data_IF_996033524177
#
_entry.id   IF_996033524177
#
_cell.length_a   1.000
_cell.length_b   1.000
_cell.length_c   1.000
_cell.angle_alpha   90.00
_cell.angle_beta   90.00
_cell.angle_gamma   90.00
#
_symmetry.space_group_name_H-M   'P 1'
#
loop_
_entity.id
_entity.type
_entity.pdbx_description
1 polymer ?
#
# COMPACT_ATOMS: atom_id res chain seq x y z
N UNK A 1 21.58 23.70 -57.70
CA UNK A 1 23.03 23.57 -57.25
C UNK A 1 23.53 22.11 -57.32
N UNK A 2 23.20 21.35 -58.18
CA UNK A 2 23.85 19.90 -57.85
C UNK A 2 24.01 18.87 -56.41
N UNK A 3 22.95 18.12 -56.30
CA UNK A 3 23.23 16.71 -55.21
C UNK A 3 23.46 15.90 -56.92
N UNK A 4 24.84 14.83 -56.72
CA UNK A 4 25.10 14.32 -57.83
C UNK A 4 24.80 12.73 -56.70
N UNK A 5 24.10 11.93 -57.97
CA UNK A 5 24.16 10.40 -57.43
C UNK A 5 24.81 9.92 -58.29
N UNK A 6 26.12 8.66 -57.68
CA UNK A 6 26.50 7.78 -58.37
C UNK A 6 26.20 6.24 -57.79
N UNK A 7 26.01 5.40 -58.95
CA UNK A 7 26.05 3.90 -58.96
C UNK A 7 25.31 3.34 -57.96
N UNK A 8 24.54 2.08 -57.63
CA UNK A 8 24.43 1.17 -59.18
C UNK A 8 23.54 0.26 -59.12
N UNK A 9 22.50 -0.32 -60.47
CA UNK A 9 21.99 -1.51 -60.13
C UNK A 9 20.81 -1.97 -59.20
N UNK A 10 19.62 -1.99 -60.25
CA UNK A 10 18.61 -2.57 -61.01
C UNK A 10 18.11 -3.56 -59.87
N UNK A 11 16.73 -3.06 -59.41
CA UNK A 11 15.07 -4.02 -59.65
C UNK A 11 14.71 -3.00 -59.52
N UNK A 12 14.04 -2.35 -60.45
CA UNK A 12 13.07 -1.75 -60.82
C UNK A 12 11.86 -2.31 -61.49
N UNK A 13 10.94 -2.52 -61.50
CA UNK A 13 9.64 -3.12 -62.24
C UNK A 13 8.55 -3.77 -61.24
N UNK A 14 7.29 -3.10 -60.47
CA UNK A 14 6.15 -3.17 -60.45
C UNK A 14 6.32 -3.30 -59.03
N UNK A 15 5.56 -2.04 -58.05
CA UNK A 15 4.18 -2.21 -58.14
C UNK A 15 3.50 -0.96 -57.39
N UNK A 16 3.85 0.28 -57.95
CA UNK A 16 2.91 1.24 -56.79
C UNK A 16 2.30 2.12 -58.32
N UNK A 17 0.96 2.26 -57.86
CA UNK A 17 -0.56 2.57 -58.64
C UNK A 17 -1.58 2.26 -57.85
N UNK A 18 -1.87 3.06 -56.68
CA UNK A 18 -2.58 3.24 -56.18
C UNK A 18 -3.12 4.52 -55.20
N UNK A 19 -2.74 5.54 -55.29
CA UNK A 19 -3.31 6.53 -54.82
C UNK A 19 -3.36 7.67 -56.08
N UNK A 20 -4.89 8.02 -56.69
CA UNK A 20 -5.47 9.08 -57.03
C UNK A 20 -6.73 8.69 -58.03
N UNK A 21 -7.98 8.32 -57.59
CA UNK A 21 -8.85 8.86 -58.44
C UNK A 21 -10.17 8.70 -57.84
N UNK A 22 -10.66 10.04 -56.68
CA UNK A 22 -11.98 10.26 -56.51
C UNK A 22 -12.56 11.79 -56.56
N UNK A 23 -12.21 12.47 -57.33
CA UNK A 23 -12.68 14.09 -57.89
C UNK A 23 -14.26 13.89 -57.87
N UNK A 24 -14.97 14.72 -57.04
CA UNK A 24 -15.95 15.74 -57.83
C UNK A 24 -17.18 14.52 -57.96
N UNK A 25 -18.43 15.15 -57.29
CA UNK A 25 -19.84 15.35 -57.77
C UNK A 25 -20.65 15.72 -57.27
N UNK A 26 -20.82 17.19 -57.20
CA UNK A 26 -22.01 18.00 -56.62
C UNK A 26 -22.44 18.26 -56.17
N UNK A 27 -22.73 19.72 -55.62
CA UNK A 27 -22.96 20.58 -55.03
C UNK A 27 -24.01 21.22 -55.98
N UNK A 28 -25.74 21.63 -55.28
CA UNK A 28 -26.12 22.19 -55.87
C UNK A 28 -26.27 23.88 -55.49
N UNK A 29 -26.03 25.25 -55.83
CA UNK A 29 -26.39 26.24 -55.56
C UNK A 29 -28.04 26.73 -54.79
N UNK A 30 -28.03 27.88 -53.88
CA UNK A 30 -29.58 28.45 -53.20
C UNK A 30 -30.30 29.00 -53.88
N UNK A 31 -31.33 29.38 -53.43
CA UNK A 31 -31.15 30.67 -52.76
C UNK A 31 -32.19 31.19 -51.34
N UNK A 32 -31.30 31.91 -50.78
CA UNK A 32 -31.44 33.44 -49.87
C UNK A 32 -33.23 33.87 -49.73
N UNK A 33 -33.24 33.50 -48.27
CA UNK A 33 -33.76 34.41 -47.60
C UNK A 33 -35.76 34.38 -47.41
N UNK A 34 -36.30 34.35 -46.44
CA UNK A 34 -37.63 35.20 -46.45
C UNK A 34 -38.01 35.11 -44.51
N UNK A 35 -38.25 36.12 -43.99
CA UNK A 35 -38.53 36.55 -42.73
C UNK A 35 -39.98 36.36 -42.25
N UNK A 36 -40.69 36.04 -41.44
CA UNK A 36 -41.79 36.43 -40.83
C UNK A 36 -41.95 35.71 -39.53
N UNK A 37 -42.07 36.20 -38.53
CA UNK A 37 -42.80 36.85 -37.73
C UNK A 37 -44.39 36.28 -37.10
N UNK A 38 -44.47 35.98 -35.74
CA UNK A 38 -45.89 35.61 -35.09
C UNK A 38 -45.28 34.08 -34.27
N UNK A 39 -45.08 34.20 -33.12
CA UNK A 39 -46.16 34.08 -31.68
C UNK A 39 -46.75 32.84 -31.47
N UNK A 40 -46.01 32.44 -30.46
CA UNK A 40 -47.27 32.25 -29.49
C UNK A 40 -46.68 31.77 -27.78
N UNK A 41 -46.81 32.30 -27.32
CA UNK A 41 -46.59 32.16 -25.46
C UNK A 41 -47.46 30.97 -24.84
N UNK A 42 -46.80 29.82 -24.49
CA UNK A 42 -47.24 28.96 -23.32
C UNK A 42 -45.48 28.62 -22.76
N UNK A 43 -46.20 29.66 -21.47
CA UNK A 43 -44.90 28.61 -20.24
C UNK A 43 -46.11 28.17 -19.63
N UNK A 44 -46.05 26.17 -19.62
CA UNK A 44 -46.61 25.77 -18.30
C UNK A 44 -45.80 25.11 -17.84
N UNK A 45 -45.48 25.58 -16.58
CA UNK A 45 -45.08 24.80 -15.40
C UNK A 45 -45.33 23.07 -15.23
N UNK A 46 -44.72 21.94 -15.48
CA UNK A 46 -45.02 21.01 -15.24
C UNK A 46 -43.79 20.80 -14.04
N UNK A 47 -44.40 21.40 -12.87
CA UNK A 47 -44.69 20.41 -11.70
C UNK A 47 -43.36 19.09 -10.96
N UNK A 48 -42.64 19.50 -10.47
CA UNK A 48 -41.73 18.90 -9.84
C UNK A 48 -42.16 17.57 -8.86
N UNK A 49 -42.63 16.54 -9.78
CA UNK A 49 -42.42 15.52 -8.83
C UNK A 49 -42.23 14.01 -9.85
N UNK A 50 -40.70 14.25 -9.23
CA UNK A 50 -40.14 12.37 -9.69
C UNK A 50 -39.36 12.22 -8.27
N UNK A 51 -39.76 11.86 -7.43
CA UNK A 51 -39.14 10.41 -7.08
C UNK A 51 -37.92 10.44 -5.89
N UNK A 52 -37.63 10.75 -5.20
CA UNK A 52 -36.48 10.20 -4.67
C UNK A 52 -36.16 8.66 -4.40
N UNK A 53 -35.78 8.14 -5.56
CA UNK A 53 -35.12 7.08 -5.76
C UNK A 53 -33.43 7.00 -4.50
N UNK A 54 -34.25 6.89 -3.17
CA UNK A 54 -33.13 5.98 -2.69
C UNK A 54 -32.79 5.00 -3.35
N UNK A 55 -31.50 5.08 -3.78
CA UNK A 55 -30.14 3.79 -4.39
C UNK A 55 -29.87 3.46 -2.95
N UNK A 56 -30.69 2.39 -2.44
CA UNK A 56 -29.99 1.41 -1.57
C UNK A 56 -28.77 1.34 -2.28
N UNK A 57 -27.34 2.47 -1.71
CA UNK A 57 -25.59 1.74 -1.93
C UNK A 57 -25.89 0.17 -1.41
N UNK A 58 -26.19 -0.47 -1.93
CA UNK A 58 -25.16 -1.75 -1.06
C UNK A 58 -24.24 -1.03 -2.00
N UNK A 59 -23.85 -1.08 -0.40
CA UNK A 59 -22.26 -1.22 -0.50
C UNK A 59 -21.81 -2.68 -0.29
N UNK A 60 -21.58 -2.89 -1.71
CA UNK A 60 -20.91 -4.29 -2.29
C UNK A 60 -19.57 -3.95 -1.00
N UNK A 61 -19.25 -5.01 -0.13
CA UNK A 61 -17.67 -5.31 0.58
C UNK A 61 -17.01 -5.10 -0.47
N UNK A 62 -16.16 -3.95 -1.03
CA UNK A 62 -15.22 -3.93 -2.01
C UNK A 62 -14.38 -4.63 -0.56
N UNK A 63 -13.52 -5.81 -1.41
CA UNK A 63 -12.30 -6.37 -0.73
C UNK A 63 -11.42 -4.80 -1.03
N UNK A 64 -10.46 -4.55 0.22
CA UNK A 64 -9.56 -3.64 -0.09
C UNK A 64 -9.12 -3.79 -1.01
N UNK A 65 -8.71 -2.77 -1.91
CA UNK A 65 -7.89 -2.75 -2.99
C UNK A 65 -6.40 -2.65 -2.68
N UNK A 66 -5.98 -2.70 -2.22
CA UNK A 66 -4.70 -3.11 -1.08
C UNK A 66 -4.74 -3.33 0.12
N UNK A 67 -3.40 -4.25 0.70
CA UNK A 67 -3.84 -4.59 1.96
C UNK A 67 -3.49 -3.80 3.16
N UNK A 68 -1.95 -2.97 2.30
CA UNK A 68 -1.27 -2.23 3.21
C UNK A 68 -0.82 -0.61 2.87
N UNK A 69 -0.63 0.23 3.37
CA UNK A 69 -0.39 1.71 3.57
C UNK A 69 0.67 1.84 4.33
N UNK A 70 1.83 3.07 3.99
CA UNK A 70 2.60 3.77 4.97
C UNK A 70 3.17 4.61 4.13
N UNK A 71 3.39 5.83 4.82
CA UNK A 71 4.12 6.97 4.38
C UNK A 71 5.63 7.12 5.27
N UNK A 72 6.59 7.52 4.03
CA UNK A 72 8.09 7.28 4.92
C UNK A 72 8.58 8.52 4.85
N UNK A 73 9.28 9.39 5.57
CA UNK A 73 10.67 10.05 5.34
C UNK A 73 11.55 10.15 4.59
N UNK A 74 11.81 10.17 3.24
CA UNK A 74 12.78 9.61 2.36
C UNK A 74 13.53 10.99 1.73
N UNK A 75 14.42 11.65 2.91
CA UNK A 75 14.90 12.99 1.86
C UNK A 75 16.20 12.48 1.09
N UNK A 76 16.83 11.52 0.95
CA UNK A 76 17.62 10.91 -0.34
C UNK A 76 16.88 10.80 -1.29
N UNK A 77 17.80 10.79 -2.41
CA UNK A 77 17.29 10.81 -3.97
C UNK A 77 17.06 9.18 -4.38
N UNK A 78 17.53 8.00 -3.83
CA UNK A 78 17.32 6.61 -4.01
C UNK A 78 17.17 5.96 -2.44
N UNK A 79 16.27 5.08 -2.41
CA UNK A 79 16.22 4.14 -1.26
C UNK A 79 15.81 2.42 -2.00
N UNK A 80 16.29 1.42 -1.38
CA UNK A 80 16.01 0.46 -1.73
C UNK A 80 14.79 -0.37 -0.98
N UNK A 81 13.58 -1.03 -2.04
CA UNK A 81 12.87 -1.86 -1.61
C UNK A 81 13.21 -3.26 -1.92
N UNK A 82 12.99 -4.27 -0.68
CA UNK A 82 13.61 -5.43 -0.74
C UNK A 82 12.26 -6.24 -0.25
N UNK A 83 12.47 -7.66 -1.07
CA UNK A 83 12.02 -8.61 -0.61
C UNK A 83 12.73 -10.02 -0.15
N UNK A 84 12.51 -10.65 0.70
CA UNK A 84 13.30 -11.65 0.72
C UNK A 84 12.10 -12.95 1.12
N UNK A 85 13.12 -14.27 0.53
CA UNK A 85 12.23 -15.45 0.81
C UNK A 85 12.14 -15.77 2.61
N UNK A 86 11.15 -16.04 3.25
CA UNK A 86 10.67 -16.44 4.39
C UNK A 86 10.69 -18.15 4.62
N UNK A 87 11.48 -19.08 5.12
CA UNK A 87 11.55 -20.39 5.09
C UNK A 87 11.86 -21.21 4.22
N UNK A 88 12.54 -20.39 3.11
CA UNK A 88 12.78 -20.70 2.16
C UNK A 88 11.88 -20.39 0.73
N UNK A 89 10.77 -19.43 0.67
CA UNK A 89 10.03 -18.98 -0.31
C UNK A 89 9.66 -17.84 -0.41
N UNK A 90 8.71 -17.24 -0.93
CA UNK A 90 8.66 -15.75 -1.03
C UNK A 90 7.14 -16.32 -0.76
N UNK A 91 6.24 -15.33 0.07
CA UNK A 91 4.90 -15.41 0.48
C UNK A 91 4.06 -15.47 -0.74
N UNK A 92 4.60 -14.40 -2.02
CA UNK A 92 4.01 -14.70 -3.36
C UNK A 92 5.02 -14.72 -3.99
N UNK A 93 5.10 -14.68 -5.55
CA UNK A 93 5.50 -14.59 -6.50
C UNK A 93 5.60 -13.45 -7.24
N UNK A 94 4.67 -12.67 -7.44
CA UNK A 94 4.50 -11.58 -7.67
C UNK A 94 3.64 -10.07 -6.28
N UNK A 95 4.00 -8.77 -6.32
CA UNK A 95 3.24 -8.34 -5.52
C UNK A 95 2.89 -6.51 -6.25
N UNK A 96 1.73 -6.65 -6.42
CA UNK A 96 1.58 -5.45 -7.30
C UNK A 96 2.01 -3.71 -5.77
N UNK A 97 2.46 -2.92 -6.47
CA UNK A 97 2.78 -1.75 -5.86
C UNK A 97 2.17 -0.28 -6.45
N UNK A 98 1.83 0.52 -5.68
CA UNK A 98 1.61 2.03 -6.10
C UNK A 98 1.99 3.15 -5.06
N UNK A 99 3.08 3.67 -5.35
CA UNK A 99 4.06 4.45 -5.38
C UNK A 99 3.83 6.08 -5.33
N UNK A 100 3.34 6.82 -4.56
CA UNK A 100 2.77 8.25 -4.31
C UNK A 100 3.54 9.38 -3.93
N UNK A 101 3.64 10.85 -4.65
CA UNK A 101 4.57 11.27 -3.56
C UNK A 101 4.21 11.76 -2.18
N UNK A 102 4.51 12.35 -1.18
CA UNK A 102 3.51 12.47 -0.06
C UNK A 102 4.03 14.21 0.30
N UNK A 103 3.38 14.32 0.94
CA UNK A 103 3.57 16.11 1.24
C UNK A 103 4.38 16.05 2.88
N UNK A 104 4.13 15.13 3.70
CA UNK A 104 4.66 14.87 4.58
C UNK A 104 4.33 13.70 4.75
N UNK A 105 5.24 13.25 5.97
CA UNK A 105 5.41 11.31 6.88
C UNK A 105 4.44 11.45 8.01
N UNK A 106 3.02 11.44 7.93
CA UNK A 106 1.87 11.44 8.87
C UNK A 106 0.60 10.95 8.83
N UNK A 107 -0.01 10.40 9.27
CA UNK A 107 -0.95 9.55 9.14
C UNK A 107 -2.19 9.92 8.14
N UNK A 108 -2.42 11.77 9.23
CA UNK A 108 -2.89 12.61 8.02
C UNK A 108 -2.81 12.76 6.81
N UNK A 109 -1.38 12.89 6.43
CA UNK A 109 -1.14 12.83 4.86
C UNK A 109 -1.12 11.51 4.39
N UNK A 110 -1.12 10.40 4.80
CA UNK A 110 -1.06 9.08 4.48
C UNK A 110 -3.16 9.18 3.98
N UNK A 111 -3.93 9.24 4.95
CA UNK A 111 -5.41 9.20 5.02
C UNK A 111 -5.72 9.83 3.72
N UNK A 112 -5.15 11.11 3.76
CA UNK A 112 -5.59 11.96 2.24
C UNK A 112 -5.35 11.34 0.80
N UNK A 113 -3.51 10.62 0.98
CA UNK A 113 -3.79 10.08 -0.47
C UNK A 113 -4.41 8.60 -0.85
N UNK A 114 -4.87 8.24 0.58
CA UNK A 114 -5.60 6.32 0.71
C UNK A 114 -6.67 6.65 -0.68
N UNK A 115 -7.86 7.38 -1.01
CA UNK A 115 -8.31 7.63 -2.08
C UNK A 115 -7.61 7.51 -3.28
N UNK A 116 -6.60 8.27 -3.76
CA UNK A 116 -5.57 8.08 -4.69
C UNK A 116 -5.17 6.64 -4.98
N UNK A 117 -4.77 6.16 -3.86
CA UNK A 117 -4.02 4.59 -3.88
C UNK A 117 -4.64 3.73 -4.26
N UNK A 118 -6.16 3.57 -3.58
CA UNK A 118 -7.41 2.82 -4.06
C UNK A 118 -7.44 2.95 -5.38
N UNK A 119 -8.19 4.36 -5.96
CA UNK A 119 -8.27 4.58 -7.47
C UNK A 119 -7.30 3.99 -8.41
N UNK A 120 -5.74 3.96 -7.98
CA UNK A 120 -4.74 3.25 -8.81
C UNK A 120 -4.62 2.05 -8.77
N UNK A 121 -4.66 1.59 -7.81
CA UNK A 121 -4.42 0.30 -7.57
C UNK A 121 -5.76 -0.49 -8.28
N UNK A 122 -6.99 -0.31 -8.15
CA UNK A 122 -8.24 -0.36 -8.90
C UNK A 122 -8.25 -0.32 -10.30
N UNK A 123 -7.42 0.63 -10.66
CA UNK A 123 -7.56 0.75 -11.72
C UNK A 123 -5.72 0.74 -12.92
N UNK A 124 -5.21 0.92 -12.59
CA UNK A 124 -4.19 0.29 -13.31
C UNK A 124 -3.21 -0.84 -12.83
N UNK A 125 -3.51 -1.32 -11.61
CA UNK A 125 -2.60 -2.70 -11.15
C UNK A 125 -3.29 -4.22 -11.74
N UNK A 126 -4.01 -3.98 -13.05
CA UNK A 126 -4.62 -4.79 -14.00
C UNK A 126 -3.64 -5.66 -15.21
N UNK A 127 -3.87 -6.50 -15.54
CA UNK A 127 -3.08 -7.15 -16.64
C UNK A 127 -3.13 -5.96 -17.53
N UNK A 128 -1.99 -6.11 -18.88
CA UNK A 128 -1.56 -4.86 -19.29
C UNK A 128 -1.23 -3.60 -18.80
N UNK A 129 -1.74 -3.09 -17.77
CA UNK A 129 -2.17 -1.68 -17.30
C UNK A 129 -0.22 -1.32 -16.34
N UNK A 130 -0.18 -2.26 -15.54
CA UNK A 130 0.48 -2.26 -14.79
C UNK A 130 2.57 -2.32 -16.13
N UNK A 131 3.08 -1.84 -14.67
CA UNK A 131 4.24 -1.52 -15.14
C UNK A 131 5.05 -2.52 -14.58
N UNK A 132 5.32 -4.07 -15.54
CA UNK A 132 6.25 -4.98 -14.86
C UNK A 132 8.03 -4.66 -14.41
N UNK A 133 8.38 -4.81 -13.22
CA UNK A 133 9.70 -4.26 -12.48
C UNK A 133 10.11 -5.74 -12.04
N UNK A 134 11.21 -5.74 -12.43
CA UNK A 134 12.51 -6.59 -11.91
C UNK A 134 13.25 -6.09 -11.37
N UNK A 135 14.23 -7.68 -11.18
CA UNK A 135 15.08 -7.50 -9.58
C UNK A 135 16.00 -6.07 -10.35
N UNK A 136 17.04 -5.12 -9.52
CA UNK A 136 17.55 -4.19 -9.88
C UNK A 136 16.83 -2.70 -10.76
N UNK A 137 15.49 -3.21 -11.37
CA UNK A 137 15.13 -1.85 -11.89
C UNK A 137 14.87 -0.99 -10.86
N UNK A 138 13.97 0.11 -10.75
CA UNK A 138 13.64 1.67 -10.79
C UNK A 138 11.98 1.73 -10.71
N UNK A 139 11.59 1.71 -9.40
CA UNK A 139 10.31 2.26 -9.16
C UNK A 139 10.37 3.95 -8.98
N UNK A 140 9.49 4.59 -9.42
CA UNK A 140 9.27 6.22 -9.14
C UNK A 140 8.07 6.41 -9.05
N UNK A 141 7.81 7.49 -7.96
CA UNK A 141 6.65 7.99 -7.35
C UNK A 141 6.20 8.37 -8.42
N UNK A 142 4.19 8.15 -8.98
CA UNK A 142 3.35 8.55 -10.12
C UNK A 142 2.37 8.56 -9.74
N UNK A 143 1.85 9.45 -9.97
CA UNK A 143 0.06 9.56 -9.50
C UNK A 143 -1.38 8.43 -10.21
N UNK A 144 -0.58 7.69 -11.83
CA UNK A 144 -1.09 7.15 -12.40
C UNK A 144 -0.67 5.59 -12.85
N UNK A 145 0.93 5.22 -12.02
CA UNK A 145 1.24 3.99 -12.22
C UNK A 145 1.17 3.16 -11.36
N UNK A 146 0.73 1.95 -11.70
CA UNK A 146 0.53 0.78 -10.73
C UNK A 146 2.48 -0.38 -11.13
N UNK A 147 3.17 -0.41 -10.14
CA UNK A 147 3.99 -1.73 -10.70
C UNK A 147 3.64 -3.23 -10.11
N UNK A 148 4.18 -4.17 -11.11
CA UNK A 148 4.01 -5.17 -10.53
C UNK A 148 5.27 -6.02 -10.33
N UNK A 149 5.89 -6.11 -9.32
CA UNK A 149 6.76 -6.35 -8.87
C UNK A 149 6.95 -8.10 -8.85
N UNK A 150 8.31 -8.54 -9.60
CA UNK A 150 8.39 -9.37 -9.95
C UNK A 150 9.96 -10.14 -9.10
N UNK A 151 9.21 -11.33 -8.41
CA UNK A 151 10.56 -11.56 -7.50
C UNK A 151 11.44 -12.84 -8.18
N UNK A 152 12.65 -12.57 -8.19
CA UNK A 152 14.10 -13.53 -8.26
C UNK A 152 13.70 -15.35 -7.42
N UNK A 153 12.49 -15.80 -8.68
CA UNK A 153 12.85 -16.97 -7.94
C UNK A 153 13.98 -18.22 -7.52
N UNK A 154 15.04 -17.57 -7.79
CA UNK A 154 16.50 -17.76 -7.68
C UNK A 154 17.52 -17.16 -7.19
N UNK A 155 17.28 -16.03 -6.32
CA UNK A 155 17.69 -15.11 -5.44
C UNK A 155 16.81 -15.39 -4.06
N UNK A 156 17.73 -15.29 -3.24
CA UNK A 156 17.00 -15.47 -1.54
C UNK A 156 16.68 -13.83 -1.09
N UNK A 157 16.42 -13.25 -1.79
CA UNK A 157 16.58 -11.37 -2.03
C UNK A 157 16.55 -10.92 -3.15
N UNK A 158 15.35 -10.25 -3.24
CA UNK A 158 14.93 -9.21 -4.62
C UNK A 158 14.96 -7.96 -3.96
N UNK A 159 15.73 -6.75 -4.98
CA UNK A 159 15.73 -5.57 -4.90
C UNK A 159 15.76 -4.57 -5.70
N UNK A 160 14.52 -3.87 -5.50
CA UNK A 160 13.89 -3.08 -5.96
C UNK A 160 14.79 -1.66 -6.11
N UNK A 161 15.27 -0.41 -6.79
CA UNK A 161 15.44 1.00 -6.70
C UNK A 161 13.82 1.84 -6.27
N UNK A 162 14.45 2.53 -5.84
CA UNK A 162 13.22 3.67 -5.42
C UNK A 162 13.79 4.91 -6.16
N UNK A 163 13.14 5.40 -7.00
CA UNK A 163 13.96 7.07 -7.16
C UNK A 163 12.83 8.11 -6.28
N UNK A 164 13.19 8.95 -5.26
CA UNK A 164 12.78 9.54 -4.33
C UNK A 164 12.70 11.27 -5.06
N UNK A 165 13.61 11.17 -5.91
CA UNK A 165 13.85 12.77 -6.75
C UNK A 165 12.61 13.70 -6.10
N UNK A 166 11.75 13.25 -6.59
CA UNK A 166 10.43 13.99 -6.83
C UNK A 166 9.97 14.88 -5.59
N UNK A 167 9.93 13.72 -4.13
CA UNK A 167 9.85 14.54 -3.50
C UNK A 167 10.65 13.44 -1.90
N UNK A 168 10.91 14.86 -0.73
CA UNK A 168 11.38 14.01 0.28
C UNK A 168 10.22 13.41 1.29
N UNK A 169 9.55 12.79 0.19
CA UNK A 169 8.34 11.93 1.24
C UNK A 169 8.06 11.10 0.52
N UNK A 170 7.36 10.05 0.36
CA UNK A 170 6.81 8.72 -0.73
C UNK A 170 5.63 7.67 0.52
N UNK A 171 4.48 7.92 -0.35
CA UNK A 171 3.81 7.02 0.65
C UNK A 171 3.53 5.62 -0.51
N UNK A 172 3.22 4.40 -0.16
CA UNK A 172 3.58 3.13 -0.85
C UNK A 172 2.19 2.15 -0.06
N UNK A 173 2.01 1.57 -1.23
CA UNK A 173 0.22 0.77 -0.86
C UNK A 173 0.86 -0.43 -1.68
N UNK A 174 0.45 -1.04 -1.12
CA UNK A 174 0.81 -2.78 -1.21
C UNK A 174 -0.03 -3.84 -1.38
N UNK A 175 -0.08 -4.83 -2.28
CA UNK A 175 -1.42 -6.25 -1.92
C UNK A 175 -1.66 -6.80 -0.99
N UNK A 176 0.22 -6.63 -0.70
CA UNK A 176 0.28 -7.78 0.56
C UNK A 176 1.21 -6.72 2.02
N UNK A 177 1.14 -7.30 2.96
CA UNK A 177 2.02 -6.32 4.04
C UNK A 177 3.40 -6.56 3.65
N UNK A 178 4.05 -5.74 3.50
CA UNK A 178 5.77 -5.77 3.02
C UNK A 178 6.43 -6.88 4.55
N UNK A 179 5.99 -6.70 5.43
CA UNK A 179 6.25 -7.45 6.53
C UNK A 179 6.31 -8.99 6.23
N UNK A 180 5.86 -9.41 5.21
CA UNK A 180 5.65 -10.84 5.16
C UNK A 180 6.91 -11.43 3.89
N UNK A 181 7.11 -10.32 3.72
CA UNK A 181 8.60 -10.50 2.64
C UNK A 181 10.07 -10.29 3.68
N UNK A 182 9.79 -10.06 4.97
CA UNK A 182 11.22 -9.50 5.55
C UNK A 182 11.71 -10.89 6.36
N UNK A 183 12.83 -11.30 6.22
CA UNK A 183 13.36 -12.97 6.63
C UNK A 183 14.38 -12.18 7.86
N UNK A 184 15.39 -11.07 7.43
CA UNK A 184 16.69 -10.61 7.99
C UNK A 184 16.75 -9.53 7.83
N UNK A 185 15.86 -8.87 6.96
CA UNK A 185 16.41 -6.90 6.73
C UNK A 185 15.14 -6.46 6.68
N UNK A 186 14.86 -5.28 6.79
CA UNK A 186 13.66 -4.29 6.70
C UNK A 186 13.35 -4.43 5.20
N UNK A 187 11.85 -4.11 4.59
CA UNK A 187 11.58 -4.22 3.21
C UNK A 187 12.06 -2.77 2.67
N UNK A 188 12.38 -1.52 3.78
CA UNK A 188 13.02 -0.50 2.77
C UNK A 188 14.38 -0.02 3.28
N UNK A 189 15.33 0.51 2.77
CA UNK A 189 16.75 1.20 3.10
C UNK A 189 17.15 1.83 2.78
N UNK A 190 17.69 2.94 3.43
CA UNK A 190 18.36 3.77 2.50
C UNK A 190 19.83 3.19 1.78
N UNK A 191 20.55 4.14 0.71
CA UNK A 191 21.57 3.70 -0.07
C UNK A 191 22.41 3.32 1.35
N UNK A 192 22.77 3.56 2.04
CA UNK A 192 23.76 3.19 3.35
C UNK A 192 23.71 1.88 3.65
N UNK A 193 22.37 0.99 3.36
CA UNK A 193 21.92 -0.09 4.17
C UNK A 193 21.42 0.46 5.86
N UNK A 194 20.82 1.71 6.11
CA UNK A 194 20.17 1.50 7.14
C UNK A 194 18.68 1.28 6.72
N UNK A 195 17.46 0.81 7.53
CA UNK A 195 16.52 0.82 7.53
C UNK A 195 15.90 1.92 8.03
N UNK A 196 14.60 2.02 7.16
CA UNK A 196 13.98 3.11 7.08
C UNK A 196 12.18 2.64 6.94
N UNK A 197 11.84 3.16 8.95
CA UNK A 197 10.53 2.46 9.27
C UNK A 197 9.50 3.64 8.30
N UNK A 198 8.32 3.46 8.52
CA UNK A 198 7.21 4.69 8.34
C UNK A 198 6.90 5.22 9.05
N UNK A 199 6.73 6.87 8.75
CA UNK A 199 6.19 7.58 9.99
C UNK A 199 4.41 7.68 10.41
N UNK A 200 3.57 6.76 9.22
CA UNK A 200 2.80 6.07 9.55
C UNK A 200 2.84 4.84 8.19
N UNK A 201 1.79 4.20 9.05
CA UNK A 201 0.80 3.05 8.02
C UNK A 201 -0.25 2.76 9.04
N UNK A 202 -1.18 1.79 7.54
CA UNK A 202 -2.39 1.44 7.87
C UNK A 202 -2.84 0.07 7.21
N UNK A 203 -3.50 -1.27 7.66
CA UNK A 203 -3.51 -2.26 7.24
C UNK A 203 -5.04 -2.53 6.98
N UNK A 204 -5.36 -2.91 6.19
CA UNK A 204 -7.28 -3.40 5.24
C UNK A 204 -7.76 -3.61 6.45
N UNK A 205 -7.70 -4.30 7.38
CA UNK A 205 -7.75 -4.82 8.84
C UNK A 205 -8.56 -4.32 9.90
N UNK A 206 -8.64 -2.89 9.30
CA UNK A 206 -8.44 -1.97 10.67
C UNK A 206 -10.40 -1.71 10.16
N UNK A 207 -11.41 -2.02 9.85
CA UNK A 207 -12.57 -2.15 10.36
C UNK A 207 -13.30 -3.26 11.11
N UNK A 208 -12.71 -3.38 11.98
CA UNK A 208 -13.01 -3.73 13.60
C UNK A 208 -13.77 -2.60 14.26
N UNK A 209 -15.06 -2.82 14.30
CA UNK A 209 -15.92 -1.59 15.39
C UNK A 209 -15.14 -1.84 16.93
N UNK A 210 -14.23 -0.64 16.99
CA UNK A 210 -13.93 0.36 18.23
C UNK A 210 -14.04 1.36 17.66
N UNK A 211 -14.92 2.07 18.07
CA UNK A 211 -15.03 3.54 18.38
C UNK A 211 -14.15 4.01 19.75
N UNK A 212 -13.64 4.06 20.02
CA UNK A 212 -13.20 5.27 20.72
C UNK A 212 -11.74 6.33 20.13
N UNK A 213 -12.84 7.41 19.74
CA UNK A 213 -11.84 8.81 19.66
C UNK A 213 -10.61 9.18 20.87
N UNK A 214 -9.77 8.51 20.45
CA UNK A 214 -8.58 8.59 21.44
C UNK A 214 -7.58 9.81 21.04
N UNK A 215 -7.92 11.02 21.76
CA UNK A 215 -6.88 12.27 21.48
C UNK A 215 -5.11 11.67 21.82
N UNK A 216 -4.29 12.44 20.96
CA UNK A 216 -2.87 12.72 21.10
C UNK A 216 -2.07 11.50 21.70
N UNK A 217 -0.68 11.28 20.99
CA UNK A 217 -0.12 10.02 21.44
C UNK A 217 -0.06 9.96 23.07
N UNK A 218 -0.24 9.56 24.16
CA UNK A 218 -0.39 9.00 25.19
C UNK A 218 0.75 8.48 25.44
N UNK A 219 1.45 8.86 26.36
CA UNK A 219 2.45 8.45 26.94
C UNK A 219 2.48 7.02 27.63
N UNK A 220 3.43 5.92 26.98
CA UNK A 220 3.70 4.80 27.62
C UNK A 220 3.03 4.44 28.76
N UNK A 221 2.43 3.52 28.89
CA UNK A 221 1.60 3.36 30.81
C UNK A 221 2.75 2.80 31.46
N UNK A 222 4.04 2.55 31.54
CA UNK A 222 5.52 2.06 32.25
C UNK A 222 4.78 2.56 33.74
N UNK A 223 3.94 3.30 34.47
CA UNK A 223 3.17 3.08 35.72
C UNK A 223 2.63 1.85 35.95
N UNK A 224 2.05 1.51 34.94
CA UNK A 224 0.82 0.08 34.77
C UNK A 224 1.98 -0.93 34.85
N UNK A 225 2.79 -1.14 34.04
CA UNK A 225 3.94 -2.34 34.29
C UNK A 225 4.71 -2.46 35.32
N UNK A 226 5.40 -1.01 35.82
CA UNK A 226 5.69 -1.63 37.32
C UNK A 226 5.05 -1.44 38.88
N UNK A 227 4.03 -1.11 38.51
CA UNK A 227 2.80 -1.26 39.26
C UNK A 227 2.41 -2.75 39.24
N UNK A 228 2.56 -3.28 38.79
CA UNK A 228 2.33 -4.61 38.32
C UNK A 228 3.29 -5.52 39.14
N UNK A 229 4.41 -5.11 38.35
CA UNK A 229 5.44 -5.94 38.80
C UNK A 229 5.69 -5.72 40.30
N UNK A 230 5.62 -4.57 41.09
CA UNK A 230 5.57 -4.41 42.49
C UNK A 230 4.44 -4.97 42.63
N UNK A 231 3.52 -5.59 43.02
CA UNK A 231 2.26 -5.40 43.23
C UNK A 231 2.62 -7.13 43.53
N UNK A 232 3.29 -7.73 42.57
CA UNK A 232 3.59 -9.57 43.02
C UNK A 232 4.62 -10.00 43.18
N UNK A 233 5.79 -8.56 43.12
CA UNK A 233 6.49 -9.22 43.83
C UNK A 233 6.30 -8.95 45.91
N UNK A 234 5.40 -7.91 46.11
CA UNK A 234 4.59 -8.02 47.27
C UNK A 234 3.85 -9.12 48.14
N UNK A 235 2.99 -9.74 46.95
CA UNK A 235 2.33 -10.90 47.35
C UNK A 235 3.41 -12.10 47.85
N UNK A 236 4.27 -12.22 46.46
CA UNK A 236 5.18 -13.24 46.47
C UNK A 236 5.92 -13.20 47.83
N UNK A 237 6.72 -11.87 48.13
CA UNK A 237 7.40 -12.06 49.20
C UNK A 237 6.62 -11.75 50.54
N UNK A 238 5.61 -11.51 50.58
CA UNK A 238 4.76 -12.15 51.73
C UNK A 238 4.45 -13.32 52.31
N UNK A 239 4.51 -14.14 51.34
CA UNK A 239 3.93 -15.54 51.14
C UNK A 239 5.36 -16.58 51.69
N UNK A 240 6.31 -15.90 51.16
CA UNK A 240 7.98 -16.07 51.96
C UNK A 240 7.80 -16.00 53.18
N UNK A 241 8.07 -14.49 53.66
CA UNK A 241 8.07 -14.25 54.58
C UNK A 241 7.41 -14.55 55.90
N UNK A 242 5.95 -15.02 55.71
CA UNK A 242 5.31 -15.84 56.70
C UNK A 242 5.26 -17.64 56.58
N UNK A 243 5.35 -18.35 55.43
CA UNK A 243 5.28 -19.87 55.32
C UNK A 243 7.24 -19.72 55.70
N UNK A 244 8.09 -19.89 55.32
CA UNK A 244 9.53 -19.81 55.47
C UNK A 244 9.64 -20.21 57.37
N UNK A 245 9.33 -19.13 57.80
CA UNK A 245 9.57 -19.23 59.93
C UNK A 245 8.62 -20.73 60.07
N UNK A 246 7.54 -21.00 59.60
CA UNK A 246 6.37 -21.46 59.87
C UNK A 246 6.91 -22.93 59.87
N UNK A 247 7.63 -23.42 58.47
CA UNK A 247 7.98 -24.42 58.09
C UNK A 247 9.34 -24.86 58.55
N UNK A 248 10.00 -23.58 58.88
CA UNK A 248 11.40 -24.01 59.87
C UNK A 248 11.27 -24.40 61.07
N UNK A 249 10.10 -23.61 62.03
CA UNK A 249 9.54 -23.80 63.16
C UNK A 249 9.03 -25.67 62.88
N UNK A 250 7.90 -26.05 62.09
CA UNK A 250 7.71 -27.50 61.81
C UNK A 250 8.69 -28.45 61.50
N UNK A 251 9.56 -28.03 60.71
CA UNK A 251 10.44 -29.48 60.55
C UNK A 251 11.85 -29.39 61.52
N UNK A 252 11.81 -28.51 62.49
CA UNK A 252 12.59 -28.70 63.46
C UNK A 252 11.75 -29.17 64.90
N UNK A 253 10.43 -28.84 64.95
CA UNK A 253 9.55 -30.17 65.62
C UNK A 253 9.33 -31.36 65.32
N UNK A 254 9.48 -31.96 64.14
CA UNK A 254 9.14 -33.10 63.47
C UNK A 254 10.08 -33.35 62.55
N UNK A 255 11.30 -33.54 63.03
CA UNK A 255 12.24 -33.73 62.43
C UNK A 255 12.42 -35.47 61.33
N UNK A 256 12.00 -35.89 62.20
CA UNK A 256 11.90 -37.60 61.30
C UNK A 256 11.13 -37.53 60.65
N UNK A 257 9.99 -37.32 61.00
CA UNK A 257 8.71 -37.29 60.15
C UNK A 257 8.74 -36.50 58.56
N UNK A 258 9.13 -35.24 58.56
CA UNK A 258 9.35 -34.26 57.58
C UNK A 258 10.19 -34.61 56.74
N UNK A 259 11.49 -35.44 57.33
CA UNK A 259 12.49 -36.37 56.23
C UNK A 259 11.61 -37.77 55.53
N UNK A 260 11.09 -38.37 56.20
CA UNK A 260 10.22 -39.50 56.07
C UNK A 260 9.34 -38.87 54.69
N UNK A 261 8.66 -37.57 55.23
CA UNK A 261 7.74 -36.85 54.00
C UNK A 261 8.38 -36.67 52.49
N UNK A 262 9.54 -35.99 53.05
CA UNK A 262 10.24 -35.28 51.87
C UNK A 262 11.22 -36.66 50.99
N UNK A 263 11.43 -37.14 51.83
CA UNK A 263 12.05 -38.62 50.95
C UNK A 263 10.92 -39.41 50.47
N UNK A 264 9.83 -39.21 50.42
CA UNK A 264 8.84 -40.09 49.90
C UNK A 264 8.27 -38.74 48.30
N UNK A 265 8.61 -38.09 48.24
CA UNK A 265 8.68 -37.32 46.56
C UNK A 265 10.16 -37.01 46.22
N UNK A 266 11.32 -37.91 46.75
CA UNK A 266 12.76 -37.78 46.37
C UNK A 266 12.52 -39.31 45.13
#
# INVERSE_FOLDING_TARGET
MKIACVGTGMTCLLYLHFLANYAEAQQPSGPRAKSRKHQDVLVQRVSSKTSASVRNDEEASEDPAYEWSGVFDTPDRTYVWSAQRVDGEYADATMKLVVLSAPNATAEALEGLKPTGRRVFGQRCRPAQYRLIKAGETITPDEDACYMLEFDADAWQTLFKVSTASSPHTAFFTEHAPTEFESTDHYLKDIRGADVDPGAEASAEEHGEHGEAEAAPAATPWGTAIGAAIAINLVTLSGVVFLVPAVSALSRRYKNEFAAVVAAFA
#
